data_IF_615606044605
#
_entry.id   IF_615606044605
#
_cell.length_a   1.000
_cell.length_b   1.000
_cell.length_c   1.000
_cell.angle_alpha   90.00
_cell.angle_beta   90.00
_cell.angle_gamma   90.00
#
_symmetry.space_group_name_H-M   'P 1'
#
loop_
_entity.id
_entity.type
_entity.pdbx_description
1 polymer ?
#
# COMPACT_ATOMS: atom_id res chain seq x y z
N UNK A 1 -72.10 -39.85 -30.42
CA UNK A 1 -70.86 -40.16 -30.25
C UNK A 1 -69.68 -39.52 -31.24
N UNK A 2 -69.11 -38.35 -31.16
CA UNK A 2 -68.29 -38.05 -31.37
C UNK A 2 -67.78 -36.49 -31.39
N UNK A 3 -66.93 -35.72 -30.39
CA UNK A 3 -66.27 -34.84 -30.07
C UNK A 3 -65.41 -34.19 -31.46
N UNK A 4 -65.82 -32.69 -31.24
CA UNK A 4 -65.05 -32.12 -32.10
C UNK A 4 -63.20 -31.85 -31.56
N UNK A 5 -62.26 -31.86 -32.39
CA UNK A 5 -60.95 -31.89 -31.79
C UNK A 5 -60.26 -30.46 -31.37
N UNK A 6 -60.29 -30.34 -30.04
CA UNK A 6 -59.26 -28.89 -29.87
C UNK A 6 -58.19 -28.31 -30.75
N UNK A 7 -57.52 -27.71 -31.44
CA UNK A 7 -56.13 -27.62 -31.88
C UNK A 7 -55.17 -26.89 -30.59
N UNK A 8 -54.04 -27.95 -30.27
CA UNK A 8 -52.99 -27.51 -29.25
C UNK A 8 -52.13 -26.84 -29.91
N UNK A 9 -52.21 -25.55 -29.44
CA UNK A 9 -51.26 -24.32 -29.37
C UNK A 9 -50.54 -24.67 -28.49
N UNK A 10 -49.03 -25.30 -29.08
CA UNK A 10 -47.55 -25.73 -28.79
C UNK A 10 -47.18 -24.18 -28.36
N UNK A 11 -47.28 -24.12 -27.20
CA UNK A 11 -46.09 -23.03 -26.77
C UNK A 11 -44.87 -23.61 -26.18
N UNK A 12 -44.09 -23.23 -27.23
CA UNK A 12 -42.45 -23.29 -27.11
C UNK A 12 -42.04 -22.90 -25.77
N UNK A 13 -41.58 -23.72 -24.90
CA UNK A 13 -40.95 -22.84 -23.77
C UNK A 13 -39.76 -22.61 -23.97
N UNK A 14 -39.38 -21.34 -24.38
CA UNK A 14 -38.16 -20.50 -24.37
C UNK A 14 -37.74 -21.20 -23.12
N UNK A 15 -36.87 -21.96 -23.41
CA UNK A 15 -36.00 -22.27 -22.51
C UNK A 15 -34.47 -20.93 -21.63
N UNK A 16 -35.30 -19.88 -20.72
CA UNK A 16 -34.52 -19.49 -20.15
C UNK A 16 -32.99 -20.00 -19.69
N UNK A 17 -31.87 -20.08 -20.27
CA UNK A 17 -30.44 -20.78 -19.89
C UNK A 17 -30.27 -19.71 -18.48
N UNK A 18 -30.56 -20.04 -17.65
CA UNK A 18 -29.79 -19.78 -16.20
C UNK A 18 -28.40 -20.07 -16.44
N UNK A 19 -27.66 -18.76 -16.38
CA UNK A 19 -26.37 -18.34 -15.88
C UNK A 19 -25.64 -19.48 -14.74
N UNK A 20 -25.24 -20.21 -15.56
CA UNK A 20 -23.82 -20.95 -14.23
C UNK A 20 -23.61 -20.01 -13.26
N UNK A 21 -23.49 -20.11 -12.14
CA UNK A 21 -22.74 -19.44 -10.91
C UNK A 21 -21.50 -19.14 -11.48
N UNK A 22 -20.85 -17.83 -11.63
CA UNK A 22 -19.73 -17.43 -12.06
C UNK A 22 -18.60 -18.16 -10.80
N UNK A 23 -17.71 -18.98 -11.65
CA UNK A 23 -16.78 -19.32 -10.71
C UNK A 23 -16.25 -18.41 -9.88
N UNK A 24 -15.69 -18.62 -8.55
CA UNK A 24 -14.71 -17.47 -7.38
C UNK A 24 -14.13 -16.73 -8.22
N UNK A 25 -13.05 -17.32 -9.27
CA UNK A 25 -12.25 -16.98 -10.07
C UNK A 25 -12.55 -15.66 -11.08
N UNK A 26 -13.92 -15.86 -11.48
CA UNK A 26 -14.55 -14.97 -12.23
C UNK A 26 -15.26 -14.29 -11.18
N UNK A 27 -15.89 -14.11 -10.41
CA UNK A 27 -16.40 -13.34 -9.68
C UNK A 27 -14.83 -12.45 -8.90
N UNK A 28 -14.06 -12.65 -8.44
CA UNK A 28 -13.17 -12.12 -8.15
C UNK A 28 -12.38 -11.13 -9.38
N UNK A 29 -12.07 -11.76 -10.63
CA UNK A 29 -11.72 -11.03 -11.76
C UNK A 29 -12.72 -9.49 -11.59
N UNK A 30 -14.14 -10.15 -12.09
CA UNK A 30 -14.91 -8.61 -12.10
C UNK A 30 -14.59 -7.70 -10.79
N UNK A 31 -14.43 -8.40 -10.04
CA UNK A 31 -14.27 -7.07 -8.95
C UNK A 31 -12.67 -6.49 -8.63
N UNK A 32 -12.04 -7.37 -9.41
CA UNK A 32 -10.92 -6.47 -9.31
C UNK A 32 -10.60 -5.49 -10.54
N UNK A 33 -11.73 -5.78 -11.96
CA UNK A 33 -11.51 -4.82 -12.88
C UNK A 33 -12.58 -3.72 -12.83
N UNK A 34 -13.33 -3.78 -11.68
CA UNK A 34 -14.00 -2.73 -11.66
C UNK A 34 -12.75 -1.58 -10.69
N UNK A 35 -12.26 -2.05 -9.63
CA UNK A 35 -11.12 -1.29 -9.06
C UNK A 35 -10.27 -0.65 -10.13
N UNK A 36 -9.57 -1.91 -10.56
CA UNK A 36 -8.25 -0.91 -11.81
C UNK A 36 -9.05 -0.17 -12.74
N UNK A 37 -9.79 -0.09 -13.10
CA UNK A 37 -10.67 0.77 -14.25
C UNK A 37 -10.88 2.11 -13.18
N UNK A 38 -10.96 2.29 -12.33
CA UNK A 38 -10.49 3.53 -11.74
C UNK A 38 -9.53 3.70 -11.20
N UNK A 39 -8.94 2.56 -10.73
CA UNK A 39 -6.99 3.07 -9.83
C UNK A 39 -6.07 3.33 -11.21
N UNK A 40 -6.20 2.93 -12.36
CA UNK A 40 -5.18 2.72 -13.30
C UNK A 40 -5.10 3.90 -14.05
N UNK A 41 -6.20 5.06 -13.77
CA UNK A 41 -6.35 6.72 -14.53
C UNK A 41 -5.12 6.97 -13.97
N UNK A 42 -4.87 6.51 -12.64
CA UNK A 42 -3.74 7.65 -11.62
C UNK A 42 -4.17 9.12 -11.08
N UNK A 43 -5.77 9.29 -11.39
CA UNK A 43 -6.17 10.47 -11.40
C UNK A 43 -5.79 10.76 -9.74
N UNK A 44 -5.59 10.07 -8.93
CA UNK A 44 -5.41 10.02 -7.25
C UNK A 44 -5.08 9.37 -6.91
N UNK A 45 -4.04 9.12 -5.74
CA UNK A 45 -3.33 8.23 -4.58
C UNK A 45 -3.94 6.87 -4.79
N UNK A 46 -3.36 5.60 -5.40
CA UNK A 46 -4.33 4.14 -5.00
C UNK A 46 -4.59 3.84 -4.04
N UNK A 47 -4.18 4.03 -2.85
CA UNK A 47 -4.44 3.92 -1.71
C UNK A 47 -5.98 4.89 -1.41
N UNK A 48 -6.22 5.87 -1.56
CA UNK A 48 -7.04 6.84 -1.52
C UNK A 48 -8.40 5.92 -2.13
N UNK A 49 -8.26 5.71 -3.79
CA UNK A 49 -9.20 5.24 -4.82
C UNK A 49 -9.76 4.25 -4.26
N UNK A 50 -8.71 3.20 -3.59
CA UNK A 50 -8.86 1.36 -3.19
C UNK A 50 -9.57 1.76 -2.08
N UNK A 51 -9.36 2.74 -1.14
CA UNK A 51 -10.07 2.96 0.15
C UNK A 51 -11.59 3.17 -0.49
N UNK A 52 -11.66 4.20 -1.23
CA UNK A 52 -13.28 4.88 -1.72
C UNK A 52 -13.61 3.63 -2.34
N UNK A 53 -13.34 3.24 -3.10
CA UNK A 53 -13.29 1.52 -3.89
C UNK A 53 -13.91 0.27 -2.60
N UNK A 54 -13.23 0.27 -1.56
CA UNK A 54 -13.59 -0.97 -0.29
C UNK A 54 -14.99 0.00 0.93
N UNK A 55 -14.95 0.93 0.66
CA UNK A 55 -16.22 2.26 1.64
C UNK A 55 -17.46 1.96 0.42
N UNK A 56 -17.36 2.06 -1.21
CA UNK A 56 -18.58 1.65 -1.75
C UNK A 56 -19.19 0.04 -2.15
N UNK A 57 -18.24 -0.68 -1.13
CA UNK A 57 -18.12 -1.87 -1.30
C UNK A 57 -18.32 -2.99 0.05
N UNK A 58 -19.63 -2.19 0.66
CA UNK A 58 -19.41 -2.62 2.06
C UNK A 58 -19.85 -4.36 2.50
N UNK A 59 -19.79 -4.93 1.49
CA UNK A 59 -20.46 -6.47 1.38
C UNK A 59 -19.05 -7.40 1.46
N UNK A 60 -17.93 -6.85 0.92
CA UNK A 60 -16.98 -6.97 0.52
C UNK A 60 -16.16 -7.66 2.03
N UNK A 61 -15.96 -8.88 2.31
CA UNK A 61 -15.48 -9.44 3.70
C UNK A 61 -13.79 -9.25 3.96
N UNK A 62 -13.49 -8.98 5.39
CA UNK A 62 -11.96 -8.72 5.34
C UNK A 62 -10.98 -9.88 4.39
N UNK A 63 -11.07 -11.05 4.34
CA UNK A 63 -9.97 -11.44 3.89
C UNK A 63 -10.48 -11.14 2.07
N UNK A 64 -12.03 -10.91 1.80
CA UNK A 64 -11.94 -10.36 -0.19
C UNK A 64 -11.08 -8.94 -0.15
N UNK A 65 -11.24 -8.16 0.73
CA UNK A 65 -10.70 -6.88 0.76
C UNK A 65 -8.81 -7.06 0.71
N UNK A 66 -8.67 -7.40 1.33
CA UNK A 66 -7.15 -8.12 1.78
C UNK A 66 -6.50 -8.71 0.05
N UNK A 67 -7.05 -9.53 -0.15
CA UNK A 67 -6.97 -10.24 -1.84
C UNK A 67 -7.20 -9.31 -2.82
N UNK A 68 -7.92 -8.41 -3.12
CA UNK A 68 -8.13 -7.75 -4.13
C UNK A 68 -7.21 -6.44 -3.94
N UNK A 69 -6.71 -6.09 -2.59
CA UNK A 69 -5.81 -5.01 -2.62
C UNK A 69 -4.51 -5.74 -2.86
N UNK A 70 -4.13 -6.50 -2.41
CA UNK A 70 -2.65 -7.46 -3.16
C UNK A 70 -2.58 -7.51 -4.05
N UNK A 71 -3.94 -7.64 -4.90
CA UNK A 71 -4.31 -7.77 -6.86
C UNK A 71 -3.33 -6.84 -7.33
N UNK A 72 -4.71 -5.64 -6.96
CA UNK A 72 -4.50 -4.42 -6.99
C UNK A 72 -2.90 -3.66 -7.14
N UNK A 73 -2.27 -3.57 -5.93
CA UNK A 73 -0.64 -3.05 -5.98
C UNK A 73 -0.40 -4.08 -6.85
N UNK A 74 0.17 -5.37 -6.77
CA UNK A 74 0.46 -5.93 -8.07
C UNK A 74 0.30 -5.49 -9.16
N UNK A 75 -0.92 -5.55 -9.71
CA UNK A 75 -1.11 -5.32 -10.98
C UNK A 75 -0.18 -3.79 -11.06
N UNK A 76 -0.36 -2.49 -10.39
CA UNK A 76 0.67 -1.23 -10.45
C UNK A 76 1.83 -1.53 -10.81
N UNK A 77 2.25 -2.71 -9.91
CA UNK A 77 3.38 -2.86 -9.80
C UNK A 77 4.19 -3.66 -11.42
N UNK A 78 2.77 -4.04 -11.56
CA UNK A 78 3.79 -4.99 -12.72
C UNK A 78 2.81 -4.52 -14.20
N UNK A 79 2.73 -3.33 -14.43
CA UNK A 79 1.72 -2.61 -15.07
C UNK A 79 2.28 -2.46 -16.02
N UNK A 80 3.79 -2.35 -16.12
CA UNK A 80 4.26 -2.45 -17.65
C UNK A 80 4.07 -3.15 -18.41
N UNK A 81 4.52 -4.44 -17.48
CA UNK A 81 4.49 -6.16 -18.42
C UNK A 81 3.09 -6.24 -18.57
N UNK A 82 2.15 -6.17 -18.02
CA UNK A 82 0.58 -6.48 -18.21
C UNK A 82 -0.12 -5.81 -19.62
N UNK A 83 0.86 -4.12 -19.72
CA UNK A 83 -0.02 -3.56 -20.64
C UNK A 83 1.07 -4.07 -21.73
N UNK A 84 1.99 -4.53 -21.71
CA UNK A 84 2.89 -5.26 -22.87
C UNK A 84 2.43 -6.56 -23.51
N UNK A 85 1.82 -7.70 -22.75
CA UNK A 85 1.62 -8.40 -22.47
C UNK A 85 -0.18 -8.16 -23.34
N UNK A 86 -0.54 -7.28 -22.86
CA UNK A 86 -2.26 -6.92 -23.68
C UNK A 86 -2.28 -6.06 -24.89
N UNK A 87 -0.54 -5.83 -25.60
CA UNK A 87 -1.19 -4.89 -26.92
C UNK A 87 -1.80 -6.20 -28.04
N UNK A 88 -2.38 -5.52 -28.51
CA UNK A 88 -2.52 -3.83 -28.91
C UNK A 88 -3.80 -3.18 -27.87
N UNK A 89 -4.04 -3.63 -27.11
CA UNK A 89 -4.98 -3.12 -26.21
C UNK A 89 -3.99 -2.55 -24.68
N UNK A 90 -4.49 -1.60 -23.87
CA UNK A 90 -3.89 -1.15 -22.60
C UNK A 90 -5.29 -1.66 -21.55
N UNK A 91 -3.68 -1.70 -20.24
CA UNK A 91 -4.71 -2.27 -18.99
C UNK A 91 -6.23 -1.24 -18.49
N UNK A 92 -5.92 0.75 -19.25
CA UNK A 92 -6.77 1.06 -18.96
C UNK A 92 -8.38 0.92 -19.92
N UNK A 93 -8.14 0.97 -20.86
CA UNK A 93 -9.19 -0.09 -21.86
C UNK A 93 -9.97 -0.99 -21.81
N UNK A 94 -9.19 -1.72 -21.16
CA UNK A 94 -9.70 -3.67 -20.56
C UNK A 94 -9.13 -3.82 -19.33
N UNK A 95 -9.76 -3.39 -18.41
CA UNK A 95 -9.83 -3.43 -17.31
C UNK A 95 -9.93 -4.79 -16.25
N UNK A 96 -10.71 -5.84 -17.50
CA UNK A 96 -11.22 -6.94 -17.23
C UNK A 96 -10.00 -8.28 -17.35
N UNK A 97 -9.52 -7.64 -18.68
CA UNK A 97 -8.63 -8.28 -19.38
C UNK A 97 -7.21 -8.62 -18.36
N UNK A 98 -7.11 -6.88 -18.01
CA UNK A 98 -5.98 -6.62 -17.06
C UNK A 98 -5.88 -7.36 -15.72
N UNK A 99 -7.25 -7.68 -14.94
CA UNK A 99 -7.33 -7.96 -13.97
C UNK A 99 -7.31 -9.59 -13.99
N UNK A 100 -8.11 -10.31 -15.45
CA UNK A 100 -7.74 -11.67 -15.29
C UNK A 100 -6.37 -12.12 -15.59
N UNK A 101 -5.03 -11.32 -16.02
CA UNK A 101 -4.18 -11.49 -16.79
C UNK A 101 -3.15 -11.56 -15.17
N UNK A 102 -3.24 -10.22 -14.65
CA UNK A 102 -3.02 -9.87 -13.11
C UNK A 102 -3.37 -11.38 -11.76
N UNK A 103 -4.18 -11.59 -12.18
CA UNK A 103 -4.92 -12.76 -11.27
C UNK A 103 -3.58 -13.88 -11.87
N UNK A 104 -3.77 -14.28 -13.39
CA UNK A 104 -3.01 -15.70 -13.56
C UNK A 104 -1.56 -14.80 -13.36
N UNK A 105 -1.00 -14.01 -13.82
CA UNK A 105 0.60 -13.77 -13.05
C UNK A 105 0.71 -14.09 -11.85
N UNK A 106 -0.08 -14.04 -10.49
CA UNK A 106 -0.17 -14.13 -9.14
C UNK A 106 -0.03 -15.80 -8.74
N UNK A 107 -0.92 -16.39 -9.62
CA UNK A 107 -1.34 -17.88 -8.96
C UNK A 107 -0.89 -18.82 -10.00
N UNK A 108 0.17 -18.49 -10.45
CA UNK A 108 0.47 -19.52 -12.15
C UNK A 108 -0.99 -19.74 -13.16
N UNK A 109 -0.78 -20.05 -14.06
CA UNK A 109 -1.77 -20.03 -14.80
C UNK A 109 -2.96 -20.58 -15.03
N UNK A 110 -2.90 -22.15 -14.05
CA UNK A 110 -3.98 -23.24 -14.47
C UNK A 110 -4.80 -22.67 -13.41
N UNK A 111 -4.97 -21.67 -12.24
CA UNK A 111 -6.60 -21.34 -11.35
C UNK A 111 -7.00 -20.12 -11.84
N UNK A 112 -6.14 -19.61 -12.81
CA UNK A 112 -6.64 -17.84 -13.63
C UNK A 112 -7.62 -18.52 -14.63
N UNK A 113 -7.28 -19.52 -15.10
CA UNK A 113 -8.36 -19.28 -16.58
C UNK A 113 -9.50 -20.51 -16.02
N UNK A 114 -9.57 -21.34 -14.69
CA UNK A 114 -11.09 -21.79 -14.22
C UNK A 114 -12.51 -21.11 -14.82
N UNK A 115 -13.04 -21.25 -14.86
CA UNK A 115 -14.39 -20.89 -15.54
C UNK A 115 -14.10 -19.55 -15.94
N UNK A 116 -13.40 -19.21 -17.22
CA UNK A 116 -13.41 -18.49 -18.22
C UNK A 116 -14.52 -18.88 -19.73
N UNK A 117 -14.78 -18.02 -20.32
CA UNK A 117 -15.42 -18.58 -21.63
C UNK A 117 -13.30 -18.82 -22.54
N UNK A 118 -14.13 -20.00 -23.56
CA UNK A 118 -13.23 -20.17 -24.20
C UNK A 118 -12.27 -19.07 -25.06
N UNK A 119 -13.55 -18.27 -25.41
CA UNK A 119 -12.57 -16.96 -26.19
C UNK A 119 -11.44 -16.10 -25.10
N UNK A 120 -12.28 -16.24 -23.90
CA UNK A 120 -11.16 -14.75 -23.16
C UNK A 120 -10.23 -16.06 -22.43
N UNK A 121 -10.56 -17.39 -22.28
CA UNK A 121 -9.22 -18.37 -21.92
C UNK A 121 -7.93 -18.61 -23.03
N UNK A 122 -8.26 -18.06 -24.22
CA UNK A 122 -7.54 -18.44 -25.18
C UNK A 122 -6.95 -17.25 -25.38
N UNK A 123 -7.49 -15.88 -25.29
CA UNK A 123 -6.55 -14.63 -25.27
C UNK A 123 -6.07 -14.25 -23.73
N UNK A 124 -6.14 -14.80 -22.79
CA UNK A 124 -5.21 -15.18 -21.78
C UNK A 124 -4.07 -15.46 -22.30
N UNK A 125 -3.90 -16.95 -22.09
CA UNK A 125 -3.28 -17.73 -22.67
C UNK A 125 -2.24 -17.11 -23.57
N UNK A 126 -2.61 -16.69 -24.55
CA UNK A 126 -1.90 -15.92 -25.71
C UNK A 126 -1.21 -14.80 -24.95
N UNK A 127 -1.77 -14.08 -23.99
CA UNK A 127 -1.22 -12.59 -23.36
C UNK A 127 0.48 -13.65 -22.37
N UNK A 128 -0.55 -14.31 -21.55
CA UNK A 128 0.95 -15.00 -20.72
C UNK A 128 2.05 -15.97 -21.70
N UNK A 129 1.37 -15.85 -22.86
CA UNK A 129 2.53 -16.93 -23.64
C UNK A 129 3.76 -15.99 -24.55
N UNK A 130 3.91 -14.59 -24.55
CA UNK A 130 5.06 -13.49 -24.53
C UNK A 130 5.81 -13.27 -24.22
N UNK A 131 6.69 -14.05 -24.70
CA UNK A 131 7.91 -13.90 -23.60
C UNK A 131 8.48 -12.30 -23.40
N UNK A 132 8.30 -12.23 -21.97
CA UNK A 132 8.34 -10.61 -21.49
C UNK A 132 9.98 -10.47 -21.63
N UNK A 133 11.21 -11.20 -21.88
CA UNK A 133 12.18 -10.98 -21.45
C UNK A 133 12.63 -10.34 -23.46
N UNK A 134 11.70 -10.41 -23.90
CA UNK A 134 12.30 -9.57 -25.44
C UNK A 134 11.34 -8.36 -25.57
N UNK A 135 10.71 -8.05 -24.02
CA UNK A 135 10.62 -6.16 -24.20
C UNK A 135 11.47 -4.96 -24.16
N UNK A 136 11.04 -4.06 -24.50
CA UNK A 136 12.35 -3.02 -23.93
C UNK A 136 12.55 -2.56 -22.42
N UNK A 137 13.67 -2.69 -22.27
CA UNK A 137 14.37 -2.57 -21.07
C UNK A 137 13.58 -1.86 -19.96
N UNK A 138 13.20 -1.04 -20.50
CA UNK A 138 12.38 0.39 -19.42
C UNK A 138 10.73 -0.61 -18.96
N UNK A 139 10.28 -1.45 -20.09
CA UNK A 139 9.34 -2.01 -19.60
C UNK A 139 9.52 -3.01 -18.72
N UNK A 140 10.85 -3.57 -18.87
CA UNK A 140 11.27 -4.84 -17.81
C UNK A 140 11.72 -3.99 -16.89
N UNK A 141 11.95 -3.08 -16.42
CA UNK A 141 12.21 -2.45 -15.52
C UNK A 141 11.26 -1.45 -14.90
N UNK A 142 9.56 -1.72 -15.08
CA UNK A 142 8.80 -1.32 -14.77
C UNK A 142 8.97 0.39 -14.31
N UNK A 143 9.03 0.80 -15.41
CA UNK A 143 9.52 2.36 -15.64
C UNK A 143 8.71 2.56 -16.25
N UNK A 144 8.27 4.04 -16.46
CA UNK A 144 8.19 4.66 -17.55
C UNK A 144 9.72 5.24 -17.87
N UNK A 145 9.83 5.52 -19.80
CA UNK A 145 11.13 5.47 -20.11
C UNK A 145 11.89 6.52 -20.02
N UNK A 146 11.08 7.67 -19.45
CA UNK A 146 12.11 8.81 -18.62
C UNK A 146 12.53 8.63 -17.39
N UNK A 147 11.73 7.96 -16.58
CA UNK A 147 12.62 7.68 -15.19
C UNK A 147 13.21 6.86 -15.36
N UNK A 148 13.05 5.71 -16.03
CA UNK A 148 14.43 4.41 -16.29
C UNK A 148 15.16 5.05 -16.50
N UNK A 149 15.36 6.41 -18.15
CA UNK A 149 16.81 6.80 -18.49
C UNK A 149 17.38 7.67 -17.16
N UNK A 150 16.86 8.44 -16.37
CA UNK A 150 17.32 8.96 -15.16
C UNK A 150 18.26 8.48 -14.21
N UNK A 151 17.58 7.23 -13.79
CA UNK A 151 17.96 6.26 -12.73
C UNK A 151 19.22 5.65 -13.55
N UNK A 152 19.24 4.92 -14.76
CA UNK A 152 19.94 4.49 -14.99
C UNK A 152 21.95 4.72 -15.44
N UNK A 153 21.15 6.61 -15.47
CA UNK A 153 22.31 7.29 -15.53
C UNK A 153 22.97 7.60 -14.14
N UNK A 154 22.30 7.85 -12.90
CA UNK A 154 22.16 8.64 -11.49
C UNK A 154 22.95 7.27 -10.73
N UNK A 155 22.36 5.62 -11.10
CA UNK A 155 22.80 4.86 -10.42
C UNK A 155 23.66 3.93 -10.76
N UNK A 156 24.57 3.64 -9.91
CA UNK A 156 25.82 2.66 -10.55
C UNK A 156 25.18 0.77 -10.84
N UNK A 157 24.40 0.54 -9.79
CA UNK A 157 23.29 -0.55 -9.98
C UNK A 157 21.83 -0.59 -10.31
N UNK A 158 21.27 -0.13 -11.31
CA UNK A 158 20.42 0.44 -11.59
C UNK A 158 19.41 -0.73 -11.79
N UNK A 159 19.73 -1.59 -11.90
CA UNK A 159 19.02 -3.32 -12.15
C UNK A 159 18.61 -3.18 -10.78
N UNK A 160 19.23 -3.34 -9.77
CA UNK A 160 18.95 -3.77 -8.47
C UNK A 160 18.23 -2.79 -8.00
N UNK A 161 18.23 -1.63 -8.18
CA UNK A 161 16.62 -0.31 -8.11
C UNK A 161 15.72 -1.17 -8.59
N UNK A 162 15.06 -0.90 -9.71
CA UNK A 162 14.54 -1.79 -10.66
C UNK A 162 13.79 -2.98 -10.17
N UNK A 163 14.45 -3.81 -9.67
CA UNK A 163 14.24 -4.95 -9.31
C UNK A 163 13.25 -4.80 -7.89
N UNK A 164 13.98 -4.05 -7.07
CA UNK A 164 13.21 -3.62 -5.75
C UNK A 164 11.88 -2.76 -5.63
N UNK A 165 11.86 -2.35 -6.77
CA UNK A 165 10.48 -1.69 -6.67
C UNK A 165 9.36 -2.96 -7.09
N UNK A 166 9.50 -3.98 -7.90
CA UNK A 166 8.58 -4.99 -8.61
C UNK A 166 8.41 -5.22 -7.25
N UNK A 167 8.99 -5.08 -5.84
CA UNK A 167 8.64 -6.70 -4.96
C UNK A 167 7.65 -5.75 -3.83
N UNK A 168 6.85 -6.78 -3.09
CA UNK A 168 6.18 -6.42 -2.44
C UNK A 168 6.82 -5.44 -1.02
N UNK A 169 6.61 -3.81 -0.69
CA UNK A 169 7.04 -3.29 0.77
C UNK A 169 7.20 -4.33 2.05
N UNK A 170 8.28 -4.16 2.42
CA UNK A 170 7.85 -5.13 4.16
C UNK A 170 7.58 -3.94 4.89
N UNK A 171 6.80 -4.91 5.72
CA UNK A 171 6.18 -4.37 6.99
C UNK A 171 6.96 -3.96 8.06
N UNK A 172 7.79 -3.05 8.66
CA UNK A 172 8.15 -2.50 9.36
C UNK A 172 7.64 -2.11 10.60
N UNK A 173 8.17 -2.18 11.68
CA UNK A 173 7.44 -1.81 13.20
C UNK A 173 8.68 -1.13 13.88
N UNK A 174 8.55 0.15 14.24
CA UNK A 174 9.47 1.31 15.48
C UNK A 174 8.63 0.74 16.92
N UNK A 175 9.48 -0.19 17.52
CA UNK A 175 9.57 0.04 18.73
C UNK A 175 9.38 1.16 19.28
N UNK A 176 8.91 1.12 20.65
CA UNK A 176 8.32 2.55 21.13
C UNK A 176 9.07 2.24 22.67
N UNK A 177 10.52 3.03 22.42
CA UNK A 177 11.37 2.63 23.47
C UNK A 177 11.51 3.30 25.01
N UNK A 178 9.80 3.89 24.80
CA UNK A 178 9.48 4.68 26.30
C UNK A 178 8.98 3.84 27.19
N UNK A 179 8.36 2.82 26.42
CA UNK A 179 7.54 1.66 26.81
C UNK A 179 8.28 0.16 27.01
N UNK A 180 8.73 0.18 25.92
CA UNK A 180 9.68 -1.66 25.60
C UNK A 180 10.66 -1.83 25.03
N UNK A 181 11.23 -2.88 25.42
CA UNK A 181 13.01 -2.69 24.17
C UNK A 181 12.36 -3.73 22.95
N UNK A 182 13.13 -4.04 22.60
CA UNK A 182 12.64 -4.93 20.91
C UNK A 182 12.52 -6.15 21.44
N UNK A 183 12.76 -7.03 22.45
CA UNK A 183 13.30 -7.97 22.74
C UNK A 183 11.38 -8.38 23.54
N UNK A 184 10.95 -7.17 24.03
CA UNK A 184 9.61 -7.53 24.78
C UNK A 184 8.71 -7.69 23.68
N UNK A 185 8.55 -6.39 22.58
CA UNK A 185 8.00 -6.94 21.15
C UNK A 185 7.83 -7.61 20.70
N UNK A 186 9.12 -8.57 20.28
CA UNK A 186 9.06 -9.60 19.27
C UNK A 186 8.67 -10.54 20.44
N UNK A 187 8.78 -11.24 21.61
CA UNK A 187 7.86 -11.94 22.39
C UNK A 187 6.65 -12.11 22.45
N UNK A 188 6.07 -10.68 22.47
CA UNK A 188 4.46 -10.35 22.37
C UNK A 188 4.05 -10.69 20.72
N UNK A 189 4.58 -10.42 19.92
CA UNK A 189 4.59 -10.53 18.31
C UNK A 189 4.00 -12.59 18.53
N UNK A 190 5.80 -13.04 19.19
CA UNK A 190 5.47 -14.87 19.00
C UNK A 190 4.13 -15.16 19.67
N UNK A 191 3.63 -15.03 20.94
CA UNK A 191 2.67 -15.02 21.47
C UNK A 191 0.64 -14.25 20.15
N UNK A 192 1.04 -13.86 19.25
CA UNK A 192 0.18 -13.57 18.57
C UNK A 192 0.25 -14.70 17.33
N UNK A 193 1.15 -15.86 17.31
CA UNK A 193 1.23 -16.27 16.33
C UNK A 193 2.08 -15.72 15.08
N UNK A 194 3.06 -14.32 15.10
CA UNK A 194 3.52 -13.85 14.21
C UNK A 194 4.55 -13.95 13.79
N UNK A 195 5.47 -14.59 12.65
CA UNK A 195 6.53 -14.13 12.46
C UNK A 195 7.44 -13.29 12.15
N UNK A 196 8.25 -12.57 12.85
CA UNK A 196 8.88 -11.54 12.58
C UNK A 196 10.23 -11.38 13.18
N UNK A 197 11.07 -10.77 12.51
CA UNK A 197 12.57 -10.88 12.89
C UNK A 197 13.17 -9.25 13.10
N UNK A 198 14.35 -8.88 13.48
CA UNK A 198 14.65 -7.09 13.55
C UNK A 198 15.15 -7.27 12.43
N UNK A 199 15.04 -5.56 12.01
CA UNK A 199 15.32 -4.97 11.29
C UNK A 199 16.72 -5.59 11.00
N UNK A 200 18.09 -5.13 9.64
CA UNK A 200 19.34 -5.40 9.78
C UNK A 200 19.94 -4.03 10.23
N UNK A 201 19.02 -3.06 10.02
CA UNK A 201 20.40 -1.85 10.52
C UNK A 201 19.16 -0.94 11.61
N UNK A 202 18.41 -1.01 11.63
CA UNK A 202 17.61 -0.18 13.09
C UNK A 202 17.76 -0.63 14.37
N UNK A 203 17.84 -0.45 15.51
CA UNK A 203 17.72 -1.47 16.50
C UNK A 203 16.97 -0.86 16.84
N UNK A 204 16.04 -0.44 16.84
CA UNK A 204 14.37 -0.61 17.47
C UNK A 204 13.66 -0.96 16.24
N UNK A 205 13.89 -1.67 15.01
CA UNK A 205 13.19 -2.00 14.16
C UNK A 205 12.62 -3.61 14.26
N UNK A 206 11.46 -3.99 13.69
CA UNK A 206 11.31 -4.97 13.46
C UNK A 206 10.32 -5.36 12.25
N UNK A 207 10.63 -6.56 11.52
CA UNK A 207 10.14 -6.82 10.07
C UNK A 207 9.13 -7.87 10.61
N UNK A 208 8.09 -7.72 9.84
CA UNK A 208 7.04 -8.39 10.22
C UNK A 208 7.04 -9.76 8.79
N UNK A 209 6.38 -11.41 8.71
CA UNK A 209 6.12 -11.44 7.70
C UNK A 209 5.34 -11.55 8.04
N UNK A 210 4.23 -11.14 6.36
CA UNK A 210 3.20 -10.43 6.07
C UNK A 210 2.49 -9.93 6.90
N UNK A 211 0.90 -9.38 6.37
CA UNK A 211 0.51 -7.98 6.56
C UNK A 211 -0.35 -8.08 7.70
N UNK A 212 -0.11 -9.12 8.66
CA UNK A 212 -1.03 -9.09 9.61
C UNK A 212 -2.16 -7.45 10.24
N UNK A 213 -3.37 -7.82 10.75
CA UNK A 213 -4.36 -6.68 11.47
C UNK A 213 -3.55 -6.31 12.37
N UNK A 214 -2.30 -4.85 12.51
CA UNK A 214 -2.22 -4.80 13.76
C UNK A 214 -2.65 -3.76 14.25
N UNK A 215 -3.97 -3.01 14.29
CA UNK A 215 -4.44 -1.97 14.77
C UNK A 215 -5.15 -2.28 16.05
N UNK A 216 -6.03 -3.61 16.22
CA UNK A 216 -6.75 -4.12 16.99
C UNK A 216 -5.61 -4.98 18.23
N UNK A 217 -4.85 -5.01 18.09
CA UNK A 217 -4.26 -5.78 19.03
C UNK A 217 -3.77 -5.16 20.24
N UNK A 218 -3.62 -6.15 21.30
CA UNK A 218 -3.45 -4.77 22.66
C UNK A 218 -1.85 -4.60 22.66
N UNK A 219 -1.20 -4.76 22.12
CA UNK A 219 0.46 -4.58 22.09
C UNK A 219 0.53 -2.86 21.04
N UNK A 220 -0.11 -3.20 20.16
CA UNK A 220 -0.49 -1.88 19.21
C UNK A 220 -1.36 -0.59 19.85
N UNK A 221 -2.43 -1.15 20.36
CA UNK A 221 -3.31 -0.14 21.50
C UNK A 221 -2.49 0.25 22.86
N UNK A 222 -1.91 -0.50 23.35
CA UNK A 222 -0.81 0.10 24.65
C UNK A 222 0.74 0.81 23.98
N UNK A 223 0.79 1.32 22.51
CA UNK A 223 1.69 1.95 21.91
C UNK A 223 3.11 1.05 22.26
N UNK A 224 3.22 -0.47 22.34
CA UNK A 224 4.47 -0.85 21.83
C UNK A 224 5.47 -0.41 20.88
N UNK A 225 5.06 0.05 19.98
CA UNK A 225 4.85 0.23 18.52
C UNK A 225 4.36 0.81 18.16
N UNK A 226 4.92 1.53 16.75
CA UNK A 226 4.19 2.07 15.95
C UNK A 226 4.93 1.29 14.10
N UNK A 227 3.93 1.35 13.25
CA UNK A 227 4.07 1.38 12.04
C UNK A 227 5.21 2.26 11.36
N UNK A 228 6.06 1.75 11.04
CA UNK A 228 7.30 2.89 10.51
C UNK A 228 8.59 1.83 9.66
N UNK A 229 8.91 2.64 8.01
CA UNK A 229 9.95 1.84 7.81
C UNK A 229 11.06 1.78 8.37
N UNK A 230 11.95 0.82 7.85
CA UNK A 230 13.34 1.05 8.63
C UNK A 230 14.20 2.23 8.45
N UNK A 231 14.06 2.79 7.13
CA UNK A 231 14.87 4.14 6.68
C UNK A 231 14.22 5.45 7.16
N UNK A 232 13.08 4.97 7.33
CA UNK A 232 12.41 6.60 8.35
C UNK A 232 12.95 6.40 9.89
N UNK A 233 13.23 5.49 10.29
CA UNK A 233 13.73 5.02 11.77
C UNK A 233 15.18 5.77 12.20
N UNK A 234 16.16 5.28 11.17
CA UNK A 234 17.30 5.39 10.94
C UNK A 234 17.26 7.02 10.83
N UNK A 235 16.62 7.77 9.81
CA UNK A 235 16.62 9.31 9.81
C UNK A 235 16.65 9.87 10.93
N UNK A 236 15.14 9.67 11.65
CA UNK A 236 15.23 10.16 13.10
C UNK A 236 16.23 9.69 13.79
N UNK A 237 16.96 8.68 13.97
CA UNK A 237 17.73 8.42 14.80
C UNK A 237 19.30 9.35 14.52
N UNK A 238 19.23 9.23 12.80
CA UNK A 238 20.83 10.50 12.67
C UNK A 238 20.70 11.55 12.89
N UNK A 239 19.17 12.60 13.41
CA UNK A 239 19.16 13.63 14.08
C UNK A 239 19.58 14.26 15.46
N UNK A 240 20.05 12.65 16.27
CA UNK A 240 20.71 12.63 17.57
C UNK A 240 19.46 13.53 18.65
N UNK A 241 18.52 13.57 18.76
CA UNK A 241 17.82 14.40 19.43
C UNK A 241 17.85 13.93 20.60
N UNK A 242 18.35 15.01 21.93
CA UNK A 242 19.22 14.52 23.11
C UNK A 242 17.72 15.39 24.29
N UNK A 243 17.56 14.69 25.54
CA UNK A 243 17.13 15.40 26.42
C UNK A 243 16.80 16.11 26.99
N UNK A 244 15.40 17.28 27.04
CA UNK A 244 16.14 18.81 27.56
C UNK A 244 15.79 19.77 26.38
N UNK A 245 16.51 19.33 24.97
CA UNK A 245 16.51 20.15 23.60
C UNK A 245 15.40 20.75 23.06
N UNK A 246 15.29 22.02 22.53
CA UNK A 246 14.08 22.64 21.53
C UNK A 246 14.49 21.75 19.93
N UNK A 247 13.65 20.91 19.46
CA UNK A 247 13.87 20.19 18.83
C UNK A 247 12.87 20.41 17.41
N UNK A 248 12.72 20.88 16.25
CA UNK A 248 11.65 20.72 15.61
C UNK A 248 11.92 19.62 14.41
N UNK A 249 10.43 19.28 14.13
CA UNK A 249 10.33 18.12 12.83
C UNK A 249 9.11 18.99 11.99
N UNK A 250 9.96 19.24 10.85
CA UNK A 250 9.39 20.37 10.00
C UNK A 250 8.99 19.51 8.75
N UNK A 251 7.61 19.74 8.19
CA UNK A 251 7.40 18.82 7.32
C UNK A 251 7.16 16.90 7.88
N UNK A 252 6.54 17.64 9.55
CA UNK A 252 5.69 16.26 10.25
C UNK A 252 5.09 15.34 9.80
N UNK A 253 3.88 15.96 8.65
CA UNK A 253 3.17 14.55 8.33
C UNK A 253 2.42 14.21 9.52
N UNK A 254 2.42 12.27 9.03
CA UNK A 254 1.46 12.10 9.91
C UNK A 254 2.53 11.44 11.46
N UNK A 255 3.92 12.39 11.50
CA UNK A 255 4.12 12.35 12.97
C UNK A 255 5.17 10.42 13.01
N UNK A 256 5.19 10.28 12.38
CA UNK A 256 5.90 9.09 12.25
C UNK A 256 7.50 9.23 12.94
N UNK A 257 8.15 10.32 12.32
CA UNK A 257 9.39 10.52 12.75
C UNK A 257 9.22 11.90 14.09
N UNK A 258 8.56 12.36 14.40
CA UNK A 258 8.51 13.25 15.15
C UNK A 258 8.33 11.77 16.37
N UNK A 259 7.43 10.98 16.78
CA UNK A 259 7.00 9.89 17.65
C UNK A 259 8.66 9.31 17.97
N UNK A 260 9.21 9.04 17.35
CA UNK A 260 10.77 8.48 17.25
C UNK A 260 11.30 9.13 17.76
N UNK A 261 11.69 10.96 17.54
CA UNK A 261 12.51 12.16 18.09
C UNK A 261 11.56 11.85 19.44
N UNK A 262 10.43 12.12 20.22
CA UNK A 262 9.85 12.39 21.20
C UNK A 262 10.70 11.24 22.31
N UNK A 263 10.14 9.79 21.86
CA UNK A 263 11.24 8.52 22.41
C UNK A 263 12.36 9.22 22.45
N UNK A 264 13.14 9.44 21.53
CA UNK A 264 14.86 9.85 21.85
C UNK A 264 15.01 10.44 22.65
N UNK A 265 14.39 11.45 22.95
CA UNK A 265 14.28 12.56 23.56
C UNK A 265 13.72 12.40 24.96
N UNK A 266 13.12 11.28 25.49
CA UNK A 266 12.36 10.76 26.73
C UNK A 266 11.55 11.38 27.14
N UNK A 267 10.74 11.97 25.93
CA UNK A 267 9.50 12.90 26.76
C UNK A 267 9.68 14.11 27.21
N UNK A 268 11.43 14.44 27.34
CA UNK A 268 11.55 15.90 28.02
C UNK A 268 12.29 16.76 26.51
N UNK A 269 12.41 18.31 27.06
CA UNK A 269 12.58 19.55 26.40
C UNK A 269 11.14 19.49 25.59
N UNK A 270 11.73 20.22 24.49
CA UNK A 270 10.04 20.73 23.60
C UNK A 270 10.16 20.23 22.19
N UNK A 271 9.31 19.66 21.56
CA UNK A 271 9.62 18.98 20.21
C UNK A 271 8.36 19.70 19.50
N UNK A 272 8.63 20.31 18.66
CA UNK A 272 7.87 21.22 17.65
C UNK A 272 7.50 20.38 16.50
N UNK A 273 6.33 19.73 16.11
CA UNK A 273 6.03 18.93 14.52
C UNK A 273 4.98 20.28 13.80
N UNK A 274 5.67 20.37 13.05
CA UNK A 274 4.97 21.68 12.03
C UNK A 274 4.51 20.97 10.41
N UNK A 275 3.30 21.57 10.08
CA UNK A 275 3.46 20.52 9.20
C UNK A 275 1.90 21.72 7.98
N UNK A 276 1.86 21.59 7.01
CA UNK A 276 0.96 22.54 6.08
C UNK A 276 -0.40 22.06 5.80
N UNK A 277 -0.42 20.59 6.11
CA UNK A 277 -1.42 19.74 6.16
C UNK A 277 -1.95 19.47 8.00
N UNK A 278 -3.52 20.44 8.01
CA UNK A 278 -3.63 19.82 9.37
C UNK A 278 -4.61 18.66 9.44
N UNK A 279 -4.39 17.84 8.30
CA UNK A 279 -5.10 16.66 8.53
C UNK A 279 -4.51 15.40 9.00
N UNK A 280 -3.28 15.74 8.29
CA UNK A 280 -1.91 14.59 8.71
C UNK A 280 -1.50 14.91 10.25
N UNK A 281 -1.40 16.42 10.57
CA UNK A 281 -1.28 16.36 12.28
C UNK A 281 -2.17 16.34 13.14
N UNK A 282 -3.24 16.28 12.57
CA UNK A 282 -4.77 15.41 13.68
C UNK A 282 -4.24 14.27 14.11
N UNK A 283 -3.78 13.66 12.59
CA UNK A 283 -3.53 12.16 13.05
C UNK A 283 -2.17 11.76 14.31
N UNK A 284 -1.38 12.58 13.78
CA UNK A 284 -0.45 12.72 15.05
C UNK A 284 -0.92 12.44 16.67
N UNK A 285 -1.72 13.20 16.91
CA UNK A 285 -2.06 13.82 18.33
C UNK A 285 -2.60 12.40 19.25
N UNK A 286 -3.86 11.85 18.51
CA UNK A 286 -3.86 10.19 19.13
C UNK A 286 -2.73 9.55 19.50
N UNK A 287 -1.70 9.42 18.03
CA UNK A 287 -0.38 8.72 18.50
C UNK A 287 0.42 8.70 19.36
N UNK A 288 1.01 9.91 19.69
CA UNK A 288 1.64 11.11 20.63
C UNK A 288 1.04 10.47 22.00
N UNK A 289 -0.65 10.80 22.41
CA UNK A 289 -0.99 10.34 23.44
C UNK A 289 -0.77 8.54 23.75
N UNK A 290 -0.88 8.06 22.52
CA UNK A 290 -0.76 6.21 22.29
C UNK A 290 0.61 6.22 23.04
N UNK A 291 1.71 6.68 22.26
CA UNK A 291 3.23 6.63 22.89
C UNK A 291 4.11 6.81 23.89
N UNK A 292 2.78 7.52 24.70
CA UNK A 292 3.23 8.79 26.25
C UNK A 292 3.59 9.51 26.19
N UNK A 293 4.18 10.52 24.48
CA UNK A 293 4.31 11.43 24.67
C UNK A 293 3.93 12.51 24.77
N UNK A 294 4.57 13.64 25.58
CA UNK A 294 3.68 14.95 26.41
C UNK A 294 4.21 15.71 26.25
N UNK A 295 5.77 15.80 25.36
CA UNK A 295 6.73 17.29 25.32
C UNK A 295 6.33 17.63 23.57
N UNK A 296 5.23 17.02 22.98
CA UNK A 296 4.71 17.22 21.46
C UNK A 296 4.13 18.48 21.22
N UNK A 297 4.44 19.90 20.66
CA UNK A 297 3.37 20.30 20.22
C UNK A 297 3.67 20.85 18.68
N UNK A 298 2.25 20.07 18.31
CA UNK A 298 1.63 20.18 16.69
C UNK A 298 1.53 21.34 16.56
N UNK A 299 1.45 22.01 15.62
CA UNK A 299 0.77 23.25 15.00
C UNK A 299 0.88 22.86 13.44
N UNK A 300 -0.56 23.54 12.69
CA UNK A 300 -0.11 23.75 11.15
C UNK A 300 0.77 25.27 11.12
N UNK A 301 1.26 25.09 9.96
CA UNK A 301 1.24 26.32 9.40
C UNK A 301 1.26 26.88 7.49
N UNK A 302 1.56 27.83 7.22
CA UNK A 302 0.71 28.47 6.02
C UNK A 302 1.73 27.57 5.22
N UNK A 303 3.22 28.42 5.22
CA UNK A 303 4.17 28.15 4.50
C UNK A 303 5.28 28.18 5.38
N UNK A 304 7.03 27.99 4.77
CA UNK A 304 7.86 28.43 5.48
C UNK A 304 8.21 29.40 6.11
N UNK A 305 7.43 30.31 5.46
CA UNK A 305 7.62 32.14 6.19
C UNK A 305 6.03 32.15 7.59
N UNK A 306 6.03 31.61 7.81
CA UNK A 306 4.80 31.52 9.11
C UNK A 306 5.29 32.67 9.97
N UNK A 307 4.40 33.42 10.48
CA UNK A 307 4.54 33.75 11.61
C UNK A 307 5.40 32.97 13.09
N UNK A 308 4.12 31.88 13.03
CA UNK A 308 4.78 31.15 13.97
C UNK A 308 6.37 30.60 14.05
N UNK A 309 6.82 29.91 12.67
CA UNK A 309 7.98 29.69 12.47
C UNK A 309 9.34 30.74 12.69
N UNK A 310 8.83 32.16 12.44
CA UNK A 310 9.23 33.23 12.32
C UNK A 310 10.03 33.72 14.17
N UNK A 311 8.81 33.27 14.89
CA UNK A 311 8.86 33.79 16.19
C UNK A 311 9.84 32.58 17.11
N UNK A 312 10.55 31.35 16.39
CA UNK A 312 11.08 30.42 17.36
C UNK A 312 12.81 30.66 15.82
N UNK A 313 13.08 31.55 15.16
CA UNK A 313 14.11 31.60 14.53
C UNK A 313 15.34 31.76 15.89
N UNK A 314 16.33 31.00 15.29
CA UNK A 314 17.66 30.38 16.07
C UNK A 314 17.35 30.44 17.58
N UNK A 315 15.92 29.49 17.87
CA UNK A 315 15.49 28.62 19.16
C UNK A 315 15.70 27.16 19.12
N UNK A 316 16.15 26.79 17.95
CA UNK A 316 15.90 25.00 18.12
C UNK A 316 17.21 24.78 17.89
N UNK A 317 17.84 23.92 18.88
CA UNK A 317 18.94 22.67 19.00
C UNK A 317 19.30 22.06 17.87
N UNK A 318 18.27 21.86 17.14
CA UNK A 318 18.10 20.52 16.34
C UNK A 318 16.87 20.78 15.62
N UNK A 319 17.18 20.59 13.86
CA UNK A 319 15.70 20.83 12.73
C UNK A 319 15.73 19.26 11.64
N UNK A 320 14.29 18.79 11.91
CA UNK A 320 14.65 17.92 11.15
C UNK A 320 13.81 18.78 9.78
N UNK A 321 14.07 17.99 8.76
CA UNK A 321 13.45 18.62 7.28
C UNK A 321 13.14 17.43 6.44
N UNK A 322 11.90 16.80 6.32
CA UNK A 322 11.57 16.01 5.73
C UNK A 322 10.54 16.23 4.70
N UNK A 323 11.65 16.93 3.63
CA UNK A 323 11.02 17.86 2.76
C UNK A 323 10.16 17.21 1.58
N UNK A 324 9.03 17.97 1.33
CA UNK A 324 7.94 17.42 -0.10
C UNK A 324 8.91 16.55 -1.03
N UNK A 325 9.05 15.85 -1.51
CA UNK A 325 9.53 15.05 -2.42
C UNK A 325 8.92 14.48 -3.43
N UNK A 326 9.60 13.83 -4.76
CA UNK A 326 8.68 13.27 -6.02
C UNK A 326 7.99 12.30 -5.58
N UNK A 327 7.48 12.16 -4.90
CA UNK A 327 6.37 10.57 -4.46
C UNK A 327 7.09 10.16 -3.05
#
# INVERSE_FOLDING_TARGET
MRKPAKSHFSRKKVSRDRAKPASRVEARAHTLARALGVILRFEKPADVLMSAFFKANPQMGQKDRSTIAEAIFFAMRHYLEISWRMKPANPVDDPLAAAELTLAMQNEAEDGLSGLSPHRAQALQKALSKDFSQAPAFYRAEMPFWLFEKISAQNARPNDFFVSQTESAPLDLRVNTLKATRGDVLDEIAKLNWEARPTPFSPTGIRLVGKPALTQTAIFKAGLFDVQDEGSQLIAQLLEAHRGEMVCDFCAGAGGKTLALGAAMKSKGRLYAFDVNQKRLESLLPRARRAGLSNVYAAPILNEHDLRVKRLKNKFDRVLVDAPCSG
#
